data_IF_215230892034
#
_entry.id   IF_215230892034
#
_cell.length_a   1.000
_cell.length_b   1.000
_cell.length_c   1.000
_cell.angle_alpha   90.00
_cell.angle_beta   90.00
_cell.angle_gamma   90.00
#
_symmetry.space_group_name_H-M   'P 1'
#
loop_
_entity.id
_entity.type
_entity.pdbx_description
1 polymer ?
#
# COMPACT_ATOMS: atom_id res chain seq x y z
N UNK A 1 33.32 -10.00 -8.75
CA UNK A 1 32.89 -10.69 -10.38
C UNK A 1 31.28 -9.90 -10.52
N UNK A 2 30.60 -9.41 -11.25
CA UNK A 2 29.38 -8.48 -10.84
C UNK A 2 28.51 -9.29 -11.72
N UNK A 3 27.36 -9.43 -11.20
CA UNK A 3 26.08 -9.69 -11.30
C UNK A 3 25.22 -9.04 -12.70
N UNK A 4 25.88 -9.36 -13.73
CA UNK A 4 25.10 -8.40 -14.75
C UNK A 4 23.71 -9.22 -15.28
N UNK A 5 22.30 -8.16 -15.16
CA UNK A 5 21.19 -9.00 -15.02
C UNK A 5 20.76 -9.52 -16.28
N UNK A 6 20.48 -10.26 -16.64
CA UNK A 6 20.19 -11.50 -17.83
C UNK A 6 19.08 -11.09 -18.31
N UNK A 7 17.64 -10.75 -17.72
CA UNK A 7 16.56 -10.46 -17.51
C UNK A 7 15.74 -9.36 -16.92
N UNK A 8 14.83 -8.78 -17.58
CA UNK A 8 14.35 -8.16 -16.49
C UNK A 8 13.00 -8.25 -16.77
N UNK A 9 11.65 -7.76 -16.12
CA UNK A 9 9.85 -8.08 -16.67
C UNK A 9 9.49 -6.69 -15.79
N UNK A 10 8.54 -6.07 -16.32
CA UNK A 10 7.93 -4.66 -15.68
C UNK A 10 6.35 -5.65 -15.83
N UNK A 11 5.65 -4.92 -14.28
CA UNK A 11 3.91 -5.02 -14.32
C UNK A 11 3.52 -4.47 -15.01
N UNK A 12 2.23 -4.24 -14.98
CA UNK A 12 1.10 -4.00 -15.43
C UNK A 12 1.23 -2.33 -14.73
N UNK A 13 0.67 -1.72 -14.83
CA UNK A 13 0.32 0.43 -14.58
C UNK A 13 -0.30 -0.40 -13.20
N UNK A 14 0.32 0.90 -12.36
CA UNK A 14 -0.47 0.63 -11.06
C UNK A 14 -2.10 0.73 -11.20
N UNK A 15 -2.36 1.58 -11.79
CA UNK A 15 -3.97 2.00 -12.09
C UNK A 15 -4.37 0.68 -12.39
N UNK A 16 -3.94 -0.45 -13.23
CA UNK A 16 -4.39 -1.41 -13.70
C UNK A 16 -4.46 -2.59 -12.73
N UNK A 17 -3.17 -2.61 -11.76
CA UNK A 17 -3.73 -3.65 -10.47
C UNK A 17 -5.06 -2.96 -9.46
N UNK A 18 -4.60 -2.06 -9.46
CA UNK A 18 -5.67 -1.09 -8.53
C UNK A 18 -7.09 -1.56 -9.49
N UNK A 19 -7.49 -0.99 -10.38
CA UNK A 19 -8.53 -1.79 -10.85
C UNK A 19 -9.05 -2.99 -10.62
N UNK A 20 -7.97 -3.84 -10.71
CA UNK A 20 -8.11 -5.57 -10.04
C UNK A 20 -8.87 -5.46 -8.68
N UNK A 21 -7.56 -4.92 -7.85
CA UNK A 21 -7.76 -5.14 -6.79
C UNK A 21 -9.15 -4.26 -6.22
N UNK A 22 -9.38 -3.24 -6.48
CA UNK A 22 -10.69 -2.67 -6.57
C UNK A 22 -12.17 -3.33 -6.60
N UNK A 23 -11.87 -4.07 -7.67
CA UNK A 23 -13.17 -4.70 -8.36
C UNK A 23 -13.17 -6.25 -7.42
N UNK A 24 -12.35 -6.98 -7.71
CA UNK A 24 -12.21 -8.31 -6.71
C UNK A 24 -12.51 -8.15 -4.91
N UNK A 25 -12.33 -6.80 -4.43
CA UNK A 25 -12.32 -6.58 -3.03
C UNK A 25 -10.47 -7.20 -2.34
N UNK A 26 -9.76 -7.50 -2.78
CA UNK A 26 -8.62 -8.44 -2.93
C UNK A 26 -7.57 -7.60 -1.88
N UNK A 27 -7.42 -8.23 -0.28
CA UNK A 27 -7.15 -8.28 0.74
C UNK A 27 -5.89 -8.38 0.47
N UNK A 28 -5.29 -9.12 -0.12
CA UNK A 28 -3.66 -9.43 -0.55
C UNK A 28 -3.25 -8.63 -1.16
N UNK A 29 -3.63 -8.29 -2.19
CA UNK A 29 -3.13 -7.37 -3.55
C UNK A 29 -2.96 -6.09 -2.66
N UNK A 30 -4.28 -5.31 -2.20
CA UNK A 30 -4.17 -4.27 -1.23
C UNK A 30 -3.39 -4.13 -0.05
N UNK A 31 -2.63 -5.15 1.00
CA UNK A 31 -1.54 -5.19 1.31
C UNK A 31 -0.15 -4.60 0.74
N UNK A 32 -0.42 -5.34 -0.51
CA UNK A 32 1.10 -5.15 -1.63
C UNK A 32 0.93 -3.62 -1.75
N UNK A 33 -0.30 -3.34 -2.23
CA UNK A 33 -0.43 -1.77 -2.64
C UNK A 33 -0.38 -1.02 -1.27
N UNK A 34 -0.35 -1.04 -0.50
CA UNK A 34 -0.13 -0.23 0.65
C UNK A 34 1.13 -0.84 1.20
N UNK A 35 2.59 -1.18 1.21
CA UNK A 35 3.09 -1.34 1.09
C UNK A 35 4.28 -1.05 -0.43
N UNK A 36 3.85 -0.76 -1.35
CA UNK A 36 4.40 0.11 -2.22
C UNK A 36 4.24 1.57 -2.01
N UNK A 37 2.87 1.99 -1.29
CA UNK A 37 2.85 3.23 -1.24
C UNK A 37 3.94 3.70 -0.24
N UNK A 38 4.39 2.65 1.11
CA UNK A 38 4.86 3.11 2.15
C UNK A 38 6.60 3.40 2.07
N UNK A 39 6.61 2.10 1.16
CA UNK A 39 8.04 2.25 0.67
C UNK A 39 8.65 3.53 -0.47
N UNK A 40 7.15 3.79 -1.28
CA UNK A 40 7.48 4.82 -2.24
C UNK A 40 7.45 6.72 -0.96
N UNK A 41 6.97 6.84 0.02
CA UNK A 41 6.54 7.49 0.82
C UNK A 41 7.67 7.49 2.11
N UNK A 42 8.71 6.75 1.61
CA UNK A 42 10.22 6.57 2.92
C UNK A 42 9.17 5.88 4.46
N UNK A 43 8.25 5.37 4.19
CA UNK A 43 7.92 4.50 5.53
C UNK A 43 8.49 2.91 5.35
N UNK A 44 7.77 2.36 6.35
CA UNK A 44 8.67 1.10 6.60
C UNK A 44 7.64 0.20 5.81
N UNK A 45 8.35 -0.61 4.54
CA UNK A 45 7.07 -1.62 3.91
C UNK A 45 6.71 -3.15 4.62
N UNK A 46 5.69 -2.66 5.65
CA UNK A 46 5.67 -3.34 6.67
C UNK A 46 3.81 -2.91 7.09
N UNK A 47 2.42 -3.62 7.63
CA UNK A 47 1.17 -3.57 7.65
C UNK A 47 1.28 -1.86 7.97
N UNK A 48 1.90 -1.60 10.02
CA UNK A 48 2.20 -0.89 10.26
C UNK A 48 2.34 0.83 9.39
N UNK A 49 3.56 0.57 8.65
CA UNK A 49 4.10 1.52 8.31
C UNK A 49 3.37 1.78 6.57
N UNK A 50 2.07 0.94 6.24
CA UNK A 50 1.41 1.15 5.31
C UNK A 50 0.50 1.94 5.80
N UNK A 51 -0.29 1.38 6.59
CA UNK A 51 -1.67 2.11 7.55
C UNK A 51 -1.27 3.78 8.08
N UNK A 52 0.02 3.74 8.19
CA UNK A 52 0.85 5.14 8.43
C UNK A 52 0.61 5.92 7.36
N UNK A 53 1.35 5.40 6.17
CA UNK A 53 1.43 6.24 5.20
C UNK A 53 0.01 6.44 4.29
N UNK A 54 -1.03 5.72 4.42
CA UNK A 54 -2.05 6.26 4.13
C UNK A 54 -2.84 7.58 5.24
N UNK A 55 -2.79 7.25 6.75
CA UNK A 55 -2.96 8.49 7.14
C UNK A 55 -2.64 9.99 6.92
N UNK A 56 -1.23 9.49 6.97
CA UNK A 56 -0.28 10.96 6.34
C UNK A 56 -0.88 11.40 5.15
N UNK A 57 -0.63 10.66 4.19
CA UNK A 57 -1.11 10.60 2.71
C UNK A 57 -2.58 11.45 2.90
N UNK A 58 -3.68 10.98 3.54
CA UNK A 58 -5.34 11.45 4.03
C UNK A 58 -5.18 12.92 4.42
N UNK A 59 -4.58 12.86 5.98
CA UNK A 59 -3.78 14.21 6.27
C UNK A 59 -3.55 15.37 5.60
N UNK A 60 -1.91 15.12 4.81
CA UNK A 60 -1.75 16.15 3.91
C UNK A 60 -2.71 16.54 2.40
N UNK A 61 -4.13 15.83 2.39
CA UNK A 61 -4.59 16.37 1.43
C UNK A 61 -5.75 16.53 1.83
N UNK A 62 -5.50 16.95 3.50
CA UNK A 62 -6.95 18.25 4.01
C UNK A 62 -7.65 17.14 4.90
N UNK A 63 -8.06 16.02 4.82
CA UNK A 63 -8.88 15.19 5.59
C UNK A 63 -8.74 14.65 6.73
N UNK A 64 -9.70 15.12 7.65
CA UNK A 64 -9.35 14.50 9.14
C UNK A 64 -9.92 13.32 9.78
N UNK A 65 -8.12 13.22 10.09
CA UNK A 65 -7.96 11.58 10.13
C UNK A 65 -7.97 11.56 11.71
N UNK A 66 -8.50 12.22 12.60
CA UNK A 66 -7.95 12.73 14.27
C UNK A 66 -8.71 11.41 14.55
N UNK A 67 -9.71 10.98 14.46
CA UNK A 67 -10.75 9.73 15.22
C UNK A 67 -10.50 8.39 14.41
N UNK A 68 -9.05 7.84 13.66
CA UNK A 68 -9.39 7.21 12.51
C UNK A 68 -8.34 6.24 13.46
N UNK A 69 -8.78 4.57 13.76
CA UNK A 69 -7.63 4.14 13.88
C UNK A 69 -7.57 2.73 12.18
N UNK A 70 -6.38 2.32 11.84
CA UNK A 70 -6.10 1.81 10.78
C UNK A 70 -5.07 1.24 11.28
N UNK A 71 -5.47 -0.45 10.82
CA UNK A 71 -4.43 -1.23 11.74
C UNK A 71 -3.56 -1.98 9.84
N UNK A 72 -4.60 -2.18 8.81
CA UNK A 72 -4.17 -2.76 8.03
C UNK A 72 -4.74 -2.11 6.72
N UNK A 73 -4.41 -2.35 5.56
CA UNK A 73 -5.16 -1.23 4.31
C UNK A 73 -6.51 -1.87 3.88
N UNK A 74 -6.15 -3.05 3.79
CA UNK A 74 -7.59 -3.96 3.70
C UNK A 74 -8.85 -3.69 4.50
N UNK A 75 -8.74 -3.45 5.28
CA UNK A 75 -9.57 -3.81 6.63
C UNK A 75 -10.44 -5.18 7.37
N UNK A 76 -9.74 -6.13 6.91
CA UNK A 76 -9.86 -7.61 7.37
C UNK A 76 -9.16 -7.69 9.09
N UNK A 77 -7.99 -7.00 9.32
CA UNK A 77 -7.94 -7.08 10.82
C UNK A 77 -8.92 -6.41 11.55
N UNK A 78 -9.70 -7.36 12.46
CA UNK A 78 -11.16 -6.33 13.31
C UNK A 78 -9.43 -5.70 14.79
N UNK A 79 -10.25 -4.31 14.79
CA UNK A 79 -9.95 -3.93 16.15
C UNK A 79 -10.77 -4.21 17.15
N UNK A 80 -10.44 -5.16 17.89
CA UNK A 80 -11.10 -5.92 19.02
C UNK A 80 -12.36 -5.72 19.32
#
# INVERSE_FOLDING_TARGET
>A
EGTSVIASVDSAPLSEILAVSLKASDNTMTEVEGRVLAAATGHEASFAGAAQAVLERLKADGFDVSDVTMLDCSGLVQGW
#
